data_IF_187161764814
#
_entry.id   IF_187161764814
#
_cell.length_a   1.000
_cell.length_b   1.000
_cell.length_c   1.000
_cell.angle_alpha   90.00
_cell.angle_beta   90.00
_cell.angle_gamma   90.00
#
_symmetry.space_group_name_H-M   'P 1'
#
loop_
_entity.id
_entity.type
_entity.pdbx_description
1 polymer ?
#
# COMPACT_ATOMS: atom_id res chain seq x y z
N UNK A 1 5.65 -9.81 8.80
CA UNK A 1 6.47 -9.79 8.43
C UNK A 1 7.83 -8.42 8.58
N UNK A 2 8.77 -9.30 8.78
CA UNK A 2 10.18 -8.69 9.76
C UNK A 2 11.04 -8.47 8.72
N UNK A 3 11.44 -6.80 8.92
CA UNK A 3 12.23 -5.96 8.45
C UNK A 3 13.41 -5.29 8.88
N UNK A 4 14.45 -5.80 7.78
CA UNK A 4 15.63 -5.98 8.54
C UNK A 4 17.16 -5.95 7.53
N UNK A 5 18.39 -5.76 8.09
CA UNK A 5 19.67 -5.10 7.22
C UNK A 5 19.57 -5.98 5.55
N UNK A 6 18.88 -7.23 5.16
CA UNK A 6 19.50 -8.50 4.56
C UNK A 6 18.00 -7.94 3.35
N UNK A 7 16.83 -7.68 3.96
CA UNK A 7 15.79 -7.56 2.87
C UNK A 7 15.44 -6.03 2.89
N UNK A 8 15.23 -5.02 3.25
CA UNK A 8 14.70 -4.12 3.43
C UNK A 8 14.76 -3.13 2.07
N UNK A 9 16.17 -3.61 1.21
CA UNK A 9 16.04 -2.37 -0.29
C UNK A 9 14.53 -3.56 -0.73
N UNK A 10 15.37 -4.78 -0.99
CA UNK A 10 14.13 -5.68 -2.06
C UNK A 10 13.11 -5.17 -1.51
N UNK A 11 11.86 -4.94 0.01
CA UNK A 11 10.96 -5.14 0.44
C UNK A 11 10.74 -3.85 0.16
N UNK A 12 11.17 -2.49 -0.20
CA UNK A 12 11.36 -1.38 0.10
C UNK A 12 11.25 -1.21 -1.93
N UNK A 13 11.63 -2.27 -2.68
CA UNK A 13 11.28 -2.04 -4.10
C UNK A 13 10.30 -2.51 -4.51
N UNK A 14 10.08 -3.36 -3.90
CA UNK A 14 8.58 -4.14 -4.15
C UNK A 14 7.67 -3.01 -3.91
N UNK A 15 7.54 -2.30 -2.42
CA UNK A 15 6.82 -1.30 -2.76
C UNK A 15 6.74 0.26 -3.30
N UNK A 16 7.59 0.24 -3.81
CA UNK A 16 7.34 1.07 -5.02
C UNK A 16 7.38 0.84 -5.91
N UNK A 17 7.18 -0.48 -6.44
CA UNK A 17 7.43 -1.22 -7.80
C UNK A 17 5.54 -0.84 -7.45
N UNK A 18 4.85 -1.67 -6.89
CA UNK A 18 3.60 -2.33 -6.56
C UNK A 18 2.58 -0.69 -5.97
N UNK A 19 3.14 0.12 -5.32
CA UNK A 19 2.31 1.43 -4.42
C UNK A 19 2.79 2.81 -4.85
N UNK A 20 3.86 2.79 -6.53
CA UNK A 20 4.26 4.05 -6.36
C UNK A 20 2.64 5.07 -7.47
N UNK A 21 2.01 4.51 -8.48
CA UNK A 21 0.69 4.79 -8.66
C UNK A 21 0.08 5.28 -7.72
N UNK A 22 -0.32 5.08 -6.43
CA UNK A 22 -1.10 5.83 -5.28
C UNK A 22 -0.78 6.64 -5.14
N UNK A 23 -1.82 7.46 -4.44
CA UNK A 23 -1.84 8.93 -3.90
C UNK A 23 -1.00 8.68 -2.47
N UNK A 24 -0.78 7.96 -2.17
CA UNK A 24 -0.37 7.64 -0.55
C UNK A 24 -0.04 6.04 -0.56
N UNK A 25 1.63 5.82 -1.04
CA UNK A 25 1.64 4.71 -0.98
C UNK A 25 2.75 3.98 0.08
N UNK A 26 2.35 3.35 1.18
CA UNK A 26 3.29 2.58 2.11
C UNK A 26 4.22 0.93 1.95
N UNK A 27 4.95 0.95 2.60
CA UNK A 27 5.18 -0.30 3.39
C UNK A 27 5.05 -0.19 4.41
N UNK A 28 4.29 -1.44 4.84
CA UNK A 28 3.93 -1.87 5.82
C UNK A 28 4.35 -3.06 6.79
N UNK A 29 4.91 -3.00 8.06
CA UNK A 29 5.63 -4.17 8.40
C UNK A 29 5.26 -4.19 9.68
N UNK A 30 5.11 -5.87 10.38
CA UNK A 30 5.09 -5.87 11.86
C UNK A 30 6.06 -5.67 12.92
N UNK A 31 7.02 -6.33 12.14
CA UNK A 31 8.66 -5.96 13.19
C UNK A 31 9.67 -5.38 11.93
N UNK A 32 9.88 -4.49 12.69
CA UNK A 32 11.29 -3.75 12.15
C UNK A 32 12.30 -3.31 12.92
N UNK A 33 13.43 -3.86 12.27
CA UNK A 33 14.97 -3.62 13.18
C UNK A 33 15.45 -2.60 12.99
N UNK A 34 15.87 -1.84 14.30
CA UNK A 34 16.29 -0.43 14.17
C UNK A 34 17.32 0.17 13.21
N UNK A 35 18.27 -1.72 13.20
CA UNK A 35 19.13 -1.61 12.20
C UNK A 35 19.06 -1.19 10.82
N UNK A 36 18.08 -1.35 10.48
CA UNK A 36 17.20 -1.08 9.08
C UNK A 36 16.88 0.55 8.97
N UNK A 37 16.57 0.78 10.16
CA UNK A 37 15.44 2.15 9.94
C UNK A 37 16.27 3.19 9.46
N UNK A 38 17.45 3.70 9.32
CA UNK A 38 18.56 4.28 8.50
C UNK A 38 18.22 4.74 6.86
N UNK A 39 18.12 3.73 7.03
CA UNK A 39 17.67 2.63 5.31
C UNK A 39 16.40 3.61 4.82
N UNK A 40 15.59 2.80 5.88
CA UNK A 40 13.96 2.87 5.43
C UNK A 40 13.79 4.50 5.34
N UNK A 41 14.29 5.46 6.15
CA UNK A 41 14.28 6.77 5.94
C UNK A 41 14.90 7.26 5.09
N UNK A 42 16.35 7.13 4.66
CA UNK A 42 16.55 7.12 3.02
C UNK A 42 15.95 7.08 1.68
N UNK A 43 15.49 6.00 2.16
CA UNK A 43 14.84 5.43 0.81
C UNK A 43 13.28 6.18 1.11
N UNK A 44 12.94 6.36 1.91
CA UNK A 44 11.87 7.19 2.25
C UNK A 44 12.03 8.55 1.59
N UNK A 45 12.69 9.03 1.54
CA UNK A 45 13.31 10.73 1.40
C UNK A 45 13.53 10.50 -0.04
N UNK A 46 14.03 9.78 -0.84
CA UNK A 46 14.25 9.15 -2.48
C UNK A 46 13.08 8.94 -3.14
N UNK A 47 12.42 8.12 -2.92
CA UNK A 47 11.57 7.59 -3.27
C UNK A 47 10.05 7.77 -3.15
N UNK A 48 9.79 8.24 -1.72
CA UNK A 48 8.54 8.94 -1.29
C UNK A 48 7.46 7.54 -0.80
N UNK A 49 7.87 6.58 -0.56
CA UNK A 49 6.79 5.23 -0.08
C UNK A 49 7.21 5.92 1.26
N UNK A 50 6.07 5.96 1.86
CA UNK A 50 5.99 5.84 3.79
C UNK A 50 6.13 4.18 3.98
N UNK A 51 5.96 4.82 5.70
CA UNK A 51 6.30 3.43 6.30
C UNK A 51 5.14 3.48 7.41
N UNK A 52 4.62 2.31 7.52
CA UNK A 52 3.84 2.00 8.74
C UNK A 52 4.47 0.69 9.67
N UNK A 53 4.09 0.88 10.62
CA UNK A 53 4.39 -0.45 12.15
C UNK A 53 3.33 -1.07 12.11
N UNK A 54 2.78 -2.03 11.63
CA UNK A 54 1.42 -2.50 11.64
C UNK A 54 1.45 -2.81 13.32
N UNK A 55 0.77 -2.93 14.05
CA UNK A 55 0.53 -3.70 15.86
C UNK A 55 -0.41 -4.61 14.86
N UNK A 56 -0.68 -5.78 15.04
CA UNK A 56 -1.10 -7.19 14.53
C UNK A 56 -2.18 -7.51 15.48
N UNK A 57 -2.02 -7.10 16.73
CA UNK A 57 -2.89 -7.44 17.82
C UNK A 57 -4.21 -6.05 18.17
N UNK A 58 -3.68 -5.12 17.82
CA UNK A 58 -4.55 -3.52 17.35
C UNK A 58 -4.28 -3.11 16.40
N UNK A 59 -4.92 -3.28 14.99
CA UNK A 59 -4.73 -2.74 14.15
C UNK A 59 -4.87 -1.10 13.91
N UNK A 60 -5.76 -0.49 14.27
CA UNK A 60 -6.46 0.88 14.61
C UNK A 60 -5.06 1.70 16.03
N UNK A 61 -4.13 0.42 15.98
CA UNK A 61 -2.80 1.50 17.57
C UNK A 61 -1.57 1.29 16.39
N UNK A 62 -1.90 0.98 15.22
CA UNK A 62 -1.12 1.19 14.35
C UNK A 62 -0.12 2.66 13.69
N UNK A 63 1.40 2.77 13.56
CA UNK A 63 1.87 3.66 13.73
C UNK A 63 2.55 3.96 12.30
N UNK A 64 2.37 5.51 12.02
CA UNK A 64 3.11 5.84 10.93
C UNK A 64 4.74 6.48 11.17
N UNK A 65 5.52 5.80 10.81
CA UNK A 65 7.05 5.55 11.23
C UNK A 65 7.79 6.94 9.74
N UNK A 66 7.18 6.63 8.83
CA UNK A 66 7.53 7.72 7.92
C UNK A 66 6.49 7.96 7.38
N UNK A 67 6.25 9.45 7.06
CA UNK A 67 4.66 9.79 6.27
C UNK A 67 5.45 9.64 4.45
N UNK A 68 4.10 9.19 4.00
CA UNK A 68 4.18 8.40 2.45
C UNK A 68 4.60 10.18 1.88
N UNK A 69 4.95 10.55 0.89
CA UNK A 69 4.57 11.81 0.03
C UNK A 69 3.49 11.61 -0.93
N UNK A 70 2.63 12.56 -0.85
CA UNK A 70 1.01 13.06 -1.56
C UNK A 70 1.90 12.55 -3.15
N UNK A 71 0.93 12.14 -3.90
CA UNK A 71 0.99 12.51 -5.32
C UNK A 71 -0.44 12.56 -5.96
N UNK A 72 -0.04 14.01 -6.36
CA UNK A 72 -1.75 14.48 -7.13
C UNK A 72 -1.55 14.14 -8.40
N UNK A 73 -1.15 13.28 -9.08
CA UNK A 73 -1.27 12.43 -10.10
C UNK A 73 -1.03 11.32 -10.30
N UNK A 74 -2.11 10.45 -10.82
CA UNK A 74 -1.94 8.86 -11.12
C UNK A 74 -1.14 8.52 -12.18
N UNK A 75 0.03 7.96 -11.78
CA UNK A 75 0.77 7.26 -13.00
C UNK A 75 0.16 6.13 -13.87
N UNK A 76 -0.12 6.62 -14.23
CA UNK A 76 -1.23 5.81 -15.37
C UNK A 76 -0.13 4.42 -16.03
N UNK A 77 1.24 4.66 -16.40
CA UNK A 77 1.67 3.90 -16.91
C UNK A 77 2.41 2.25 -16.26
N UNK A 78 2.52 3.08 -14.62
CA UNK A 78 2.83 2.16 -14.01
C UNK A 78 1.79 1.56 -13.13
N UNK A 79 0.24 1.83 -13.51
CA UNK A 79 -1.18 1.34 -13.66
C UNK A 79 -1.36 0.35 -14.67
N UNK A 80 -1.11 0.38 -15.90
CA UNK A 80 -0.60 -0.28 -16.87
C UNK A 80 -0.06 -1.52 -16.28
N UNK A 81 1.43 -0.88 -16.55
CA UNK A 81 2.04 -2.69 -16.08
C UNK A 81 1.47 -3.62 -14.56
N UNK A 82 1.22 -2.61 -13.77
CA UNK A 82 0.71 -3.70 -12.25
C UNK A 82 -0.48 -4.11 -13.16
N UNK A 83 -1.82 -3.70 -14.14
CA UNK A 83 -2.79 -4.47 -14.41
C UNK A 83 -2.61 -5.42 -15.56
N UNK A 84 -1.25 -6.00 -15.69
CA UNK A 84 -0.80 -6.82 -16.98
C UNK A 84 -0.37 -7.70 -15.93
N UNK A 85 0.11 -7.55 -14.92
CA UNK A 85 1.18 -8.50 -13.91
C UNK A 85 0.33 -8.75 -12.74
N UNK A 86 -0.58 -8.15 -12.41
CA UNK A 86 -1.70 -8.97 -11.04
C UNK A 86 -3.18 -8.69 -11.52
N UNK A 87 -3.79 -9.63 -11.76
CA UNK A 87 -5.30 -9.50 -11.64
C UNK A 87 -6.15 -9.08 -11.38
N UNK A 88 -5.78 -9.34 -9.67
CA UNK A 88 -6.22 -8.60 -8.15
C UNK A 88 -6.37 -7.18 -8.51
N UNK A 89 -5.21 -6.34 -9.02
CA UNK A 89 -5.25 -5.24 -9.29
C UNK A 89 -6.08 -4.72 -10.55
N UNK A 90 -5.73 -5.36 -11.48
CA UNK A 90 -7.16 -5.02 -12.95
C UNK A 90 -8.38 -4.98 -12.18
N UNK A 91 -8.82 -5.93 -11.67
CA UNK A 91 -10.11 -6.47 -11.14
C UNK A 91 -10.51 -5.14 -9.82
N UNK A 92 -9.70 -4.17 -9.30
CA UNK A 92 -10.12 -3.13 -8.55
C UNK A 92 -10.09 -2.09 -9.44
N UNK A 93 -9.34 -2.20 -10.20
CA UNK A 93 -9.56 -0.65 -11.30
C UNK A 93 -10.95 -1.11 -11.89
N UNK A 94 -11.38 -1.93 -12.39
CA UNK A 94 -12.76 -2.19 -12.86
C UNK A 94 -13.78 -1.88 -11.33
N UNK A 95 -13.96 -2.21 -10.55
CA UNK A 95 -15.15 -1.91 -9.35
C UNK A 95 -14.52 -0.61 -8.93
N UNK A 96 -13.46 0.12 -9.14
CA UNK A 96 -13.17 1.43 -9.10
C UNK A 96 -14.05 2.45 -10.53
N UNK A 97 -14.29 1.86 -11.16
CA UNK A 97 -14.77 2.42 -12.91
C UNK A 97 -15.89 2.37 -12.68
N UNK A 98 -16.31 0.94 -12.28
CA UNK A 98 -18.14 0.36 -12.07
C UNK A 98 -18.85 1.53 -11.05
N UNK A 99 -18.09 1.56 -9.94
CA UNK A 99 -18.06 2.41 -8.87
C UNK A 99 -18.72 3.78 -9.39
N UNK A 100 -17.95 4.74 -10.34
CA UNK A 100 -17.89 5.68 -10.67
C UNK A 100 -18.96 5.77 -11.81
N UNK A 101 -19.17 4.65 -12.32
CA UNK A 101 -20.79 4.61 -13.14
C UNK A 101 -22.16 4.50 -12.82
N UNK A 102 -22.01 3.82 -10.94
CA UNK A 102 -23.32 3.49 -10.83
C UNK A 102 -23.48 3.83 -9.71
N UNK A 103 -22.65 4.67 -8.94
CA UNK A 103 -22.94 5.07 -7.59
C UNK A 103 -23.05 4.14 -6.17
N UNK A 104 -22.36 2.75 -7.21
CA UNK A 104 -22.97 1.78 -5.99
C UNK A 104 -21.92 0.94 -5.38
N UNK A 105 -21.53 1.40 -4.23
CA UNK A 105 -20.44 0.45 -2.91
C UNK A 105 -20.32 -0.98 -3.30
N UNK A 106 -21.94 -1.54 -3.77
CA UNK A 106 -22.16 -2.91 -3.78
C UNK A 106 -21.13 -3.51 -4.86
N UNK A 107 -20.24 -2.90 -5.47
CA UNK A 107 -19.37 -3.87 -6.65
C UNK A 107 -18.39 -4.37 -6.10
N UNK A 108 -18.54 -5.52 -6.08
CA UNK A 108 -17.04 -6.83 -5.85
C UNK A 108 -16.38 -6.38 -4.00
N UNK A 109 -17.12 -7.48 -3.56
CA UNK A 109 -16.70 -7.61 -2.24
C UNK A 109 -15.50 -7.37 -1.36
N UNK A 110 -15.58 -5.61 -0.98
CA UNK A 110 -14.77 -4.86 -0.49
C UNK A 110 -14.37 -5.15 0.52
N UNK A 111 -13.98 -6.74 1.32
CA UNK A 111 -13.81 -7.33 2.64
C UNK A 111 -14.64 -6.82 3.07
N UNK A 112 -16.26 -6.31 2.99
CA UNK A 112 -17.20 -5.41 3.79
C UNK A 112 -17.51 -6.39 4.52
N UNK A 113 -17.02 -6.20 5.84
CA UNK A 113 -17.69 -7.59 6.93
C UNK A 113 -19.39 -7.73 7.08
N UNK A 114 -19.44 -8.65 6.72
CA UNK A 114 -21.66 -8.86 6.48
C UNK A 114 -21.95 -8.27 7.62
N UNK A 115 -22.71 -7.26 7.00
CA UNK A 115 -23.61 -6.32 8.19
C UNK A 115 -24.02 -7.59 9.06
N UNK A 116 -24.00 -7.32 10.86
CA UNK A 116 -24.54 -8.28 11.64
C UNK A 116 -25.74 -7.70 11.37
N UNK A 117 -26.99 -8.04 11.20
CA UNK A 117 -28.12 -7.45 11.66
C UNK A 117 -28.20 -7.57 13.37
N UNK A 118 -28.11 -6.31 13.78
CA UNK A 118 -28.61 -6.26 15.12
C UNK A 118 -30.14 -6.21 15.78
#
# INVERSE_FOLDING_TARGET
MLINRANVRETWFQAVSNSSWANLGYLVAADIQESAMKELRLLGASYGIGLIRLDTGAPSESEILIPARERSEIDWDACNRLAVENSDFREFVSWVRQFHQTDSAQVGKWDIPETVDF
#
